data_IF_632488774332
#
_entry.id   IF_632488774332
#
_cell.length_a   1.000
_cell.length_b   1.000
_cell.length_c   1.000
_cell.angle_alpha   90.00
_cell.angle_beta   90.00
_cell.angle_gamma   90.00
#
_symmetry.space_group_name_H-M   'P 1'
#
loop_
_entity.id
_entity.type
_entity.pdbx_description
1 polymer ?
#
# COMPACT_ATOMS: atom_id res chain seq x y z
N UNK A 1 -33.70 6.48 5.60
CA UNK A 1 -32.97 5.63 6.25
C UNK A 1 -32.86 4.76 5.67
N UNK A 2 -31.90 4.24 5.12
CA UNK A 2 -32.21 2.55 4.19
C UNK A 2 -30.83 2.46 5.35
N UNK A 3 -31.02 1.23 6.83
CA UNK A 3 -30.57 -0.01 6.86
C UNK A 3 -29.98 -1.50 6.44
N UNK A 4 -29.16 -0.70 5.54
CA UNK A 4 -28.56 -1.57 4.38
C UNK A 4 -27.15 -2.64 5.58
N UNK A 5 -27.51 -3.93 6.53
CA UNK A 5 -26.51 -4.35 6.48
C UNK A 5 -26.07 -5.44 5.26
N UNK A 6 -24.70 -5.10 4.83
CA UNK A 6 -24.62 -6.06 3.79
C UNK A 6 -23.97 -7.22 4.19
N UNK A 7 -24.61 -8.20 4.63
CA UNK A 7 -23.98 -9.39 4.63
C UNK A 7 -22.97 -9.92 3.55
N UNK A 8 -22.19 -11.01 4.44
CA UNK A 8 -21.18 -11.46 3.46
C UNK A 8 -21.09 -11.68 1.72
N UNK A 9 -20.83 -11.34 1.34
CA UNK A 9 -21.01 -11.62 -0.21
C UNK A 9 -19.52 -11.37 -0.89
N UNK A 10 -18.82 -13.00 -0.74
CA UNK A 10 -17.67 -13.10 -1.60
C UNK A 10 -17.73 -12.70 -3.48
N UNK A 11 -17.36 -10.97 -3.45
CA UNK A 11 -17.12 -11.09 -4.96
C UNK A 11 -15.73 -11.06 -5.19
N UNK A 12 -15.96 -11.97 -6.60
CA UNK A 12 -14.75 -12.87 -7.29
C UNK A 12 -15.06 -12.26 -8.86
N UNK A 13 -13.48 -11.70 -9.13
CA UNK A 13 -13.35 -11.37 -10.44
C UNK A 13 -12.75 -12.46 -11.51
N UNK A 14 -13.03 -12.76 -12.79
CA UNK A 14 -12.35 -13.78 -13.66
C UNK A 14 -11.64 -13.21 -14.86
N UNK A 15 -11.11 -12.13 -14.91
CA UNK A 15 -10.35 -12.00 -15.99
C UNK A 15 -8.68 -12.44 -15.63
N UNK A 16 -7.59 -11.88 -16.78
CA UNK A 16 -6.19 -11.77 -16.32
C UNK A 16 -5.78 -10.75 -17.36
N UNK A 17 -4.90 -9.61 -16.95
CA UNK A 17 -3.94 -8.64 -17.21
C UNK A 17 -3.63 -7.74 -16.57
N UNK A 18 -2.65 -5.84 -16.76
CA UNK A 18 -2.71 -4.96 -15.99
C UNK A 18 -4.48 -4.59 -16.16
N UNK A 19 -4.71 -3.41 -15.51
CA UNK A 19 -5.54 -3.01 -15.83
C UNK A 19 -7.10 -3.56 -15.41
N UNK A 20 -6.71 -4.48 -14.14
CA UNK A 20 -8.43 -5.17 -13.84
C UNK A 20 -9.21 -4.21 -13.54
N UNK A 21 -10.48 -4.55 -13.53
CA UNK A 21 -11.95 -3.86 -12.68
C UNK A 21 -11.29 -4.14 -11.34
N UNK A 22 -11.71 -2.59 -10.63
CA UNK A 22 -11.97 -3.11 -9.17
C UNK A 22 -13.10 -3.88 -8.88
N UNK A 23 -12.70 -5.02 -7.74
CA UNK A 23 -13.98 -6.05 -7.16
C UNK A 23 -14.95 -4.98 -6.17
N UNK A 24 -14.79 -3.57 -5.86
CA UNK A 24 -15.59 -2.92 -4.97
C UNK A 24 -14.86 -1.29 -5.01
N UNK A 25 -15.66 -0.26 -6.02
CA UNK A 25 -15.15 1.28 -5.82
C UNK A 25 -16.06 2.22 -4.30
N UNK A 26 -15.07 2.97 -3.93
CA UNK A 26 -15.55 3.62 -2.73
C UNK A 26 -15.17 4.26 -3.07
N UNK A 27 -16.07 5.74 -3.02
CA UNK A 27 -16.87 6.86 -3.22
C UNK A 27 -16.10 7.67 -1.90
N UNK A 28 -15.96 9.26 -2.50
CA UNK A 28 -15.09 10.38 -1.54
C UNK A 28 -16.07 10.60 0.03
N UNK A 29 -15.47 10.05 1.09
CA UNK A 29 -15.68 9.91 1.86
C UNK A 29 -16.54 8.98 2.42
N UNK A 30 -16.38 7.64 1.91
CA UNK A 30 -16.81 6.46 2.30
C UNK A 30 -15.93 5.35 3.36
N UNK A 31 -16.85 4.67 4.16
CA UNK A 31 -16.36 3.49 4.72
C UNK A 31 -16.85 2.28 4.76
N UNK A 32 -15.84 1.99 4.17
CA UNK A 32 -16.38 0.22 4.08
C UNK A 32 -15.83 -0.66 5.49
N UNK A 33 -16.37 -1.65 6.19
CA UNK A 33 -16.13 -2.31 7.18
C UNK A 33 -16.48 -3.95 7.00
N UNK A 34 -15.33 -4.82 7.23
CA UNK A 34 -16.38 -6.43 7.61
C UNK A 34 -16.18 -7.10 6.41
N UNK A 35 -15.38 -6.47 5.37
CA UNK A 35 -15.36 -7.60 4.15
C UNK A 35 -14.08 -8.49 3.67
N UNK A 36 -14.68 -9.43 2.73
CA UNK A 36 -13.56 -9.97 1.98
C UNK A 36 -14.17 -10.29 0.76
N UNK A 37 -12.87 -9.74 0.23
CA UNK A 37 -12.61 -9.80 -1.57
C UNK A 37 -11.54 -10.55 -2.22
N UNK A 38 -11.59 -11.04 -3.73
CA UNK A 38 -10.99 -12.12 -4.42
C UNK A 38 -10.89 -11.67 -5.44
N UNK A 39 -9.51 -10.66 -6.28
CA UNK A 39 -9.26 -10.97 -7.64
C UNK A 39 -9.51 -9.39 -8.19
N UNK A 40 -9.70 -8.96 -9.22
CA UNK A 40 -9.54 -8.04 -9.37
C UNK A 40 -8.53 -7.05 -9.36
N UNK A 41 -9.00 -5.71 -9.36
CA UNK A 41 -7.86 -4.63 -8.78
C UNK A 41 -8.07 -4.36 -7.49
N UNK A 42 -8.66 -5.53 -6.73
CA UNK A 42 -9.16 -5.06 -5.15
C UNK A 42 -10.37 -4.16 -4.62
N UNK A 43 -9.82 -2.91 -4.26
CA UNK A 43 -10.66 -2.17 -3.90
C UNK A 43 -9.79 -0.78 -4.29
N UNK A 44 -10.77 0.00 -4.67
CA UNK A 44 -10.25 1.47 -5.37
C UNK A 44 -11.05 2.97 -4.25
N UNK A 45 -9.99 3.48 -3.97
CA UNK A 45 -10.72 4.58 -2.97
C UNK A 45 -10.28 5.83 -4.02
N UNK A 46 -12.11 6.18 -4.26
CA UNK A 46 -11.61 7.46 -5.65
C UNK A 46 -11.84 8.70 -4.56
N UNK A 47 -11.14 9.05 -3.27
CA UNK A 47 -11.12 10.58 -2.70
C UNK A 47 -10.40 9.56 -1.20
N UNK A 48 -11.00 10.84 0.02
CA UNK A 48 -11.08 10.46 1.39
C UNK A 48 -11.96 9.06 1.28
N UNK A 49 -11.18 7.82 2.22
CA UNK A 49 -12.06 6.76 2.39
C UNK A 49 -11.37 5.80 3.63
N UNK A 50 -11.97 4.74 3.78
CA UNK A 50 -11.57 4.24 4.79
C UNK A 50 -12.14 2.63 4.55
N UNK A 51 -11.20 1.67 4.82
CA UNK A 51 -11.71 0.08 4.56
C UNK A 51 -11.04 -0.11 6.04
N UNK A 52 -11.67 -0.79 6.83
CA UNK A 52 -11.35 -0.81 8.35
C UNK A 52 -11.81 -2.90 7.93
N UNK A 53 -10.78 -3.60 8.36
CA UNK A 53 -11.20 -5.18 8.96
C UNK A 53 -11.69 -5.65 7.75
N UNK A 54 -10.68 -5.55 6.06
CA UNK A 54 -11.12 -6.11 5.10
C UNK A 54 -10.12 -6.95 4.91
N UNK A 55 -10.24 -7.63 4.44
CA UNK A 55 -9.57 -8.66 3.12
C UNK A 55 -9.71 -8.78 1.94
N UNK A 56 -8.35 -8.58 1.12
CA UNK A 56 -7.82 -9.47 -0.06
C UNK A 56 -7.47 -10.89 0.09
N UNK A 57 -8.20 -12.06 -0.05
CA UNK A 57 -7.74 -13.58 -0.22
C UNK A 57 -7.13 -14.03 -1.28
N UNK A 58 -6.76 -13.37 -2.48
CA UNK A 58 -6.50 -13.43 -3.67
C UNK A 58 -6.23 -12.65 -4.62
N UNK A 59 -4.54 -11.71 -4.36
CA UNK A 59 -4.26 -10.11 -5.04
C UNK A 59 -3.92 -10.59 -6.08
N UNK A 60 -5.01 -10.38 -7.31
CA UNK A 60 -4.25 -10.61 -8.81
C UNK A 60 -3.54 -9.37 -9.27
N UNK A 61 -3.99 -8.37 -9.30
CA UNK A 61 -3.36 -6.96 -10.00
C UNK A 61 -2.70 -6.41 -8.47
N UNK A 62 -3.56 -4.90 -8.00
CA UNK A 62 -3.09 -4.89 -6.82
C UNK A 62 -4.61 -4.83 -5.91
N UNK A 63 -4.34 -5.11 -4.43
CA UNK A 63 -4.93 -5.04 -3.84
C UNK A 63 -6.16 -3.64 -3.26
N UNK A 64 -5.33 -2.64 -3.04
CA UNK A 64 -5.80 -1.53 -2.63
C UNK A 64 -5.52 -0.25 -3.17
N UNK A 65 -6.15 0.39 -4.28
CA UNK A 65 -5.71 1.24 -5.23
C UNK A 65 -6.15 3.07 -4.74
N UNK A 66 -5.74 3.89 -4.79
CA UNK A 66 -6.18 4.86 -3.94
C UNK A 66 -5.90 6.21 -5.35
N UNK A 67 -6.96 7.00 -5.62
CA UNK A 67 -7.01 8.19 -6.49
C UNK A 67 -7.75 9.31 -5.82
N UNK A 68 -7.74 9.59 -5.27
CA UNK A 68 -8.10 11.42 -4.43
C UNK A 68 -7.61 11.91 -5.40
N UNK A 69 -7.80 12.98 -5.64
CA UNK A 69 -6.90 14.26 -6.02
C UNK A 69 -7.13 15.48 -5.68
N UNK A 70 -7.42 15.31 -4.67
CA UNK A 70 -7.78 16.57 -3.61
C UNK A 70 -6.23 16.44 -2.62
N UNK A 71 -5.43 17.21 -2.43
CA UNK A 71 -3.92 17.41 -1.53
C UNK A 71 -4.09 17.59 -0.18
N UNK A 72 -5.49 17.30 0.39
CA UNK A 72 -6.21 16.68 1.07
C UNK A 72 -6.85 15.82 2.10
N UNK A 73 -6.82 15.36 0.36
CA UNK A 73 -7.51 13.36 1.00
C UNK A 73 -6.59 12.58 1.70
N UNK A 74 -7.95 12.25 2.34
CA UNK A 74 -7.08 10.92 3.69
C UNK A 74 -7.53 9.50 3.33
N UNK A 75 -6.95 8.93 3.24
CA UNK A 75 -7.08 6.81 2.89
C UNK A 75 -6.57 6.67 4.54
N UNK A 76 -7.45 5.91 4.89
CA UNK A 76 -7.44 5.10 5.96
C UNK A 76 -7.77 3.35 6.01
N UNK A 77 -6.35 2.93 6.41
CA UNK A 77 -6.61 1.14 6.24
C UNK A 77 -6.62 0.86 7.51
N UNK A 78 -7.38 0.64 8.63
CA UNK A 78 -7.41 -0.29 9.44
C UNK A 78 -7.73 -1.48 9.83
N UNK A 79 -6.62 -2.38 10.12
CA UNK A 79 -7.04 -4.06 10.26
C UNK A 79 -7.03 -4.70 8.96
N UNK A 80 -7.28 -5.68 8.76
CA UNK A 80 -7.65 -6.68 7.85
C UNK A 80 -6.16 -6.68 7.11
N UNK A 81 -6.31 -7.27 5.77
CA UNK A 81 -4.82 -7.64 5.27
C UNK A 81 -4.97 -7.85 3.82
N UNK A 82 -4.03 -8.47 2.99
CA UNK A 82 -3.51 -9.28 1.90
C UNK A 82 -2.95 -9.99 1.37
N UNK A 83 -3.66 -11.21 0.69
CA UNK A 83 -2.75 -12.40 0.53
C UNK A 83 -2.41 -12.74 -0.33
N UNK A 84 -1.52 -13.39 -1.36
CA UNK A 84 -0.92 -14.32 -2.83
C UNK A 84 -0.95 -13.45 -3.63
N UNK A 85 -0.32 -12.06 -3.35
CA UNK A 85 -0.29 -10.81 -4.19
C UNK A 85 1.07 -11.60 -5.04
N UNK A 86 1.33 -10.72 -6.10
CA UNK A 86 2.73 -10.69 -6.88
C UNK A 86 3.36 -9.51 -7.40
N UNK A 87 1.55 -8.61 -7.55
CA UNK A 87 2.25 -7.06 -7.79
C UNK A 87 2.20 -5.90 -6.29
N UNK A 88 1.49 -5.11 -6.38
CA UNK A 88 1.62 -4.15 -5.38
C UNK A 88 0.72 -3.92 -4.54
N UNK A 89 0.71 -3.92 -3.01
CA UNK A 89 -0.12 -4.35 -2.21
C UNK A 89 -0.96 -2.97 -2.20
N UNK A 90 -0.43 -1.84 -2.28
CA UNK A 90 -1.57 -0.76 -1.92
C UNK A 90 -0.66 0.11 -2.81
N UNK A 91 -1.38 0.41 -3.95
CA UNK A 91 -0.94 1.45 -5.35
C UNK A 91 -1.65 2.68 -4.79
N UNK A 92 -0.61 3.59 -4.40
CA UNK A 92 -1.09 5.06 -4.34
C UNK A 92 -0.86 5.93 -5.23
N UNK A 93 -1.96 6.33 -6.48
CA UNK A 93 -1.69 6.94 -7.57
C UNK A 93 -2.24 8.85 -7.37
N UNK A 94 -3.33 8.83 -6.14
CA UNK A 94 -3.49 9.93 -5.86
C UNK A 94 -2.73 10.80 -5.26
N UNK A 95 -3.25 11.77 -4.69
CA UNK A 95 -2.59 12.94 -3.70
C UNK A 95 -2.84 12.83 -2.30
N UNK A 96 -2.54 13.35 -1.35
CA UNK A 96 -2.81 12.74 -0.16
C UNK A 96 -1.75 12.29 1.23
N UNK A 97 -2.90 11.72 1.80
CA UNK A 97 -2.31 10.94 3.09
C UNK A 97 -2.83 9.57 3.23
N UNK A 98 -2.05 8.82 3.11
CA UNK A 98 -2.29 7.57 3.49
C UNK A 98 -2.07 7.07 5.48
N UNK A 99 -2.64 6.55 6.27
CA UNK A 99 -2.72 5.81 7.08
C UNK A 99 -3.24 4.52 7.11
N UNK A 100 -1.99 3.77 7.98
CA UNK A 100 -2.11 2.36 7.80
C UNK A 100 -1.80 1.94 9.21
N UNK A 101 -3.38 1.34 9.84
CA UNK A 101 -2.87 0.75 11.25
C UNK A 101 -3.36 -0.52 11.28
N UNK A 102 -2.53 -2.08 12.09
CA UNK A 102 -2.58 -3.28 12.11
C UNK A 102 -3.13 -3.55 10.67
N UNK A 103 -2.18 -3.85 9.59
CA UNK A 103 -2.93 -4.35 8.41
C UNK A 103 -1.63 -5.55 8.32
N UNK A 104 -1.98 -6.61 7.18
CA UNK A 104 -1.25 -7.80 7.43
C UNK A 104 -1.32 -7.99 5.89
N UNK A 105 -0.16 -8.39 5.62
CA UNK A 105 0.33 -8.45 4.11
C UNK A 105 1.24 -10.21 3.78
N UNK A 106 0.89 -10.94 2.95
CA UNK A 106 1.43 -12.36 3.08
C UNK A 106 1.34 -12.54 1.65
N UNK A 107 2.66 -12.59 0.85
CA UNK A 107 3.04 -12.90 -0.70
C UNK A 107 2.63 -11.18 -1.45
N UNK A 108 4.11 -10.62 -1.30
CA UNK A 108 3.80 -8.90 -2.10
C UNK A 108 4.96 -8.92 -3.30
N UNK A 109 4.57 -8.46 -4.59
CA UNK A 109 5.38 -7.67 -5.08
C UNK A 109 6.40 -6.31 -4.30
N UNK A 110 5.55 -5.78 -3.82
CA UNK A 110 6.03 -4.29 -3.48
C UNK A 110 4.69 -4.13 -2.46
N UNK A 111 5.04 -3.51 -1.16
CA UNK A 111 3.99 -3.35 -0.15
C UNK A 111 3.21 -2.05 -0.39
N UNK A 112 3.66 -1.11 -0.03
CA UNK A 112 3.06 0.12 -0.23
C UNK A 112 3.96 0.98 -1.16
N UNK A 113 3.26 1.61 -2.58
CA UNK A 113 4.12 2.34 -3.77
C UNK A 113 2.89 3.70 -3.92
N UNK A 114 3.15 4.98 -4.01
CA UNK A 114 2.92 6.17 -4.34
C UNK A 114 3.77 6.02 -5.84
N UNK A 115 2.94 6.08 -6.58
CA UNK A 115 3.35 5.93 -8.09
C UNK A 115 4.27 6.71 -8.35
N UNK A 116 5.35 6.26 -9.00
CA UNK A 116 6.58 6.93 -9.64
C UNK A 116 6.36 7.49 -10.59
N UNK A 117 5.83 6.72 -11.73
CA UNK A 117 6.18 7.07 -13.55
C UNK A 117 4.56 7.07 -14.48
N UNK A 118 3.47 7.39 -13.21
CA UNK A 118 2.37 7.93 -13.79
C UNK A 118 2.68 9.26 -14.55
N UNK A 119 1.54 9.29 -15.34
CA UNK A 119 1.49 10.37 -16.49
C UNK A 119 1.48 11.75 -15.10
N UNK A 120 0.25 11.59 -14.70
CA UNK A 120 -0.11 12.82 -13.52
C UNK A 120 0.93 12.35 -12.31
N UNK A 121 1.70 12.90 -11.76
CA UNK A 121 2.22 12.85 -10.59
C UNK A 121 1.74 14.15 -9.28
N UNK A 122 1.54 13.78 -8.16
CA UNK A 122 1.22 13.77 -6.81
C UNK A 122 2.42 14.60 -6.15
N UNK A 123 2.52 16.00 -5.24
CA UNK A 123 3.96 15.94 -4.46
C UNK A 123 3.22 15.80 -3.05
N UNK A 124 4.30 15.88 -2.03
CA UNK A 124 4.04 15.73 -0.73
C UNK A 124 2.87 15.18 -0.47
N UNK A 125 3.12 13.35 -1.40
CA UNK A 125 2.32 12.69 -0.50
C UNK A 125 3.03 11.52 0.59
N UNK A 126 2.21 11.29 1.72
CA UNK A 126 2.33 10.89 3.13
C UNK A 126 1.50 9.59 3.02
N UNK A 127 2.86 8.64 4.10
CA UNK A 127 2.71 7.22 3.83
C UNK A 127 2.70 7.15 5.51
N UNK A 128 1.75 6.85 6.39
CA UNK A 128 2.15 6.68 7.76
C UNK A 128 1.44 5.39 8.09
N UNK A 129 2.61 4.54 8.83
CA UNK A 129 2.32 3.18 9.04
C UNK A 129 2.36 2.93 10.46
N UNK A 130 1.62 2.11 11.20
CA UNK A 130 1.69 2.06 12.53
C UNK A 130 1.29 0.72 12.71
N UNK A 131 2.20 -0.93 12.98
CA UNK A 131 1.50 -1.70 12.82
C UNK A 131 1.71 -2.96 11.35
N UNK A 132 2.51 -3.03 11.02
CA UNK A 132 2.69 -3.63 10.43
C UNK A 132 3.42 -4.99 9.66
N UNK A 133 2.55 -6.59 9.80
CA UNK A 133 2.90 -7.61 9.39
C UNK A 133 2.90 -7.88 7.95
N UNK A 134 4.22 -8.22 7.52
CA UNK A 134 4.27 -8.53 5.77
C UNK A 134 5.32 -9.33 6.30
N UNK A 135 4.83 -10.48 5.13
CA UNK A 135 5.33 -12.16 5.14
C UNK A 135 5.97 -12.16 3.75
N UNK A 136 6.59 -13.09 3.41
CA UNK A 136 7.17 -13.37 1.84
C UNK A 136 7.69 -12.46 1.54
N UNK A 137 8.04 -11.15 1.06
CA UNK A 137 8.79 -11.07 0.34
C UNK A 137 9.96 -11.41 -0.08
N UNK A 138 9.96 -11.14 -1.49
CA UNK A 138 11.29 -11.67 -1.89
C UNK A 138 12.46 -10.66 -2.06
N UNK A 139 13.79 -11.79 -2.24
CA UNK A 139 14.76 -10.36 -1.97
C UNK A 139 15.18 -9.38 -3.05
N UNK A 140 15.52 -8.15 -2.01
CA UNK A 140 15.47 -7.30 -3.05
C UNK A 140 14.25 -6.10 -2.96
N UNK A 141 12.75 -6.83 -2.62
CA UNK A 141 11.65 -6.18 -2.36
C UNK A 141 11.64 -5.12 -1.04
N UNK A 142 10.61 -4.68 -1.17
CA UNK A 142 10.76 -3.37 0.26
C UNK A 142 8.87 -3.07 0.27
N UNK A 143 8.65 -2.73 1.65
CA UNK A 143 7.42 -2.65 2.59
C UNK A 143 7.00 -0.88 1.69
N UNK A 144 7.59 -0.46 1.92
CA UNK A 144 7.37 1.56 1.20
C UNK A 144 8.57 2.01 0.05
N UNK A 145 7.77 2.46 -0.92
CA UNK A 145 8.58 3.17 -1.39
C UNK A 145 8.19 4.58 -1.67
N UNK A 146 9.28 5.42 -2.00
CA UNK A 146 8.69 7.14 -2.16
C UNK A 146 9.67 7.77 -3.05
N UNK A 147 9.17 8.81 -3.48
CA UNK A 147 9.68 9.55 -4.88
C UNK A 147 10.35 10.50 -4.14
N UNK A 148 11.54 10.95 -4.16
CA UNK A 148 12.20 12.18 -3.61
C UNK A 148 12.54 13.50 -4.28
N UNK A 149 11.96 13.14 -5.62
CA UNK A 149 11.78 14.53 -6.20
C UNK A 149 10.73 15.03 -6.17
N UNK A 150 9.84 14.43 -5.69
CA UNK A 150 8.24 14.62 -4.94
C UNK A 150 7.64 15.35 -4.07
N UNK A 151 8.76 14.86 -3.23
CA UNK A 151 9.02 15.31 -2.15
C UNK A 151 8.02 14.69 -1.03
N UNK A 152 7.86 12.93 -1.30
CA UNK A 152 7.00 11.94 -0.42
C UNK A 152 7.98 11.38 0.51
N UNK A 153 7.34 11.23 1.89
CA UNK A 153 7.57 10.65 3.15
C UNK A 153 6.69 9.36 3.61
N UNK A 154 7.31 8.57 4.07
CA UNK A 154 7.01 7.31 4.76
C UNK A 154 6.97 7.75 6.29
N UNK A 155 6.27 6.80 7.32
CA UNK A 155 6.69 7.10 8.58
C UNK A 155 6.36 6.13 8.54
N UNK A 156 7.16 5.31 9.27
CA UNK A 156 7.64 3.39 9.92
C UNK A 156 7.05 3.82 11.63
N UNK A 157 6.46 2.77 12.06
CA UNK A 157 6.24 2.38 13.19
C UNK A 157 5.99 0.58 13.33
N UNK A 158 6.40 -0.12 14.02
CA UNK A 158 6.02 -1.24 14.69
C UNK A 158 5.84 -2.29 13.08
N UNK A 159 6.55 -2.30 12.19
CA UNK A 159 6.79 -3.40 11.07
C UNK A 159 7.71 -4.34 11.44
N UNK A 160 7.07 -5.69 11.21
CA UNK A 160 6.79 -6.88 11.53
C UNK A 160 7.35 -7.01 10.06
N UNK A 161 8.61 -7.74 9.77
CA UNK A 161 9.07 -8.16 8.18
C UNK A 161 9.32 -9.81 8.53
N UNK A 162 8.77 -10.74 8.03
CA UNK A 162 8.97 -12.15 8.10
C UNK A 162 9.30 -13.31 6.89
N UNK A 163 9.76 -14.38 6.87
CA UNK A 163 10.25 -15.04 5.93
C UNK A 163 11.54 -15.45 5.80
N UNK A 164 11.76 -15.90 4.82
CA UNK A 164 13.00 -16.75 4.52
C UNK A 164 14.21 -15.60 3.99
N UNK A 165 13.55 -14.65 3.44
CA UNK A 165 14.28 -13.68 2.59
C UNK A 165 13.88 -12.27 3.38
N UNK A 166 13.47 -12.49 4.94
CA UNK A 166 13.39 -11.03 5.30
C UNK A 166 14.35 -10.21 6.06
N UNK A 167 15.89 -10.65 5.80
CA UNK A 167 17.13 -10.33 5.79
C UNK A 167 18.05 -9.55 4.32
N UNK A 168 17.29 -9.74 3.38
CA UNK A 168 17.24 -8.99 2.31
C UNK A 168 16.45 -8.75 1.44
N UNK A 169 15.48 -7.84 2.21
CA UNK A 169 14.52 -6.67 1.88
C UNK A 169 15.06 -5.35 2.92
N UNK A 170 14.15 -4.59 2.32
CA UNK A 170 13.96 -3.00 2.74
C UNK A 170 12.79 -2.60 3.65
N UNK A 171 13.17 -2.01 4.52
CA UNK A 171 11.66 -1.26 5.28
C UNK A 171 11.50 0.09 4.42
N UNK A 172 12.54 0.62 3.66
CA UNK A 172 11.96 1.34 2.89
C UNK A 172 12.90 1.93 1.56
N UNK A 173 12.17 2.34 0.52
CA UNK A 173 13.34 2.29 -0.84
C UNK A 173 13.10 3.92 -1.06
N UNK A 174 13.92 4.93 -1.27
CA UNK A 174 13.59 6.30 -1.94
C UNK A 174 14.08 5.95 -3.69
N UNK A 175 13.13 6.26 -4.36
CA UNK A 175 13.25 6.58 -5.65
C UNK A 175 13.46 7.91 -6.38
N UNK A 176 13.83 8.36 -7.23
CA UNK A 176 13.74 9.22 -8.34
C UNK A 176 12.25 8.89 -9.22
N UNK A 177 11.13 9.65 -9.12
CA UNK A 177 10.27 9.79 -9.52
C UNK A 177 10.27 9.87 -11.08
N UNK A 178 9.28 9.72 -12.08
CA UNK A 178 9.21 10.71 -13.40
C UNK A 178 8.00 10.80 -13.89
N UNK A 179 7.43 11.09 -14.87
CA UNK A 179 5.69 11.43 -15.62
C UNK A 179 5.76 10.48 -16.71
N UNK A 180 7.21 9.94 -17.21
CA UNK A 180 7.14 9.15 -18.47
C UNK A 180 6.82 7.67 -18.42
N UNK A 181 6.38 7.15 -17.73
CA UNK A 181 5.93 5.44 -17.83
C UNK A 181 7.21 4.87 -17.74
N UNK A 182 8.47 5.46 -17.18
CA UNK A 182 9.68 4.63 -17.26
C UNK A 182 9.21 3.89 -16.13
N UNK A 183 10.41 2.80 -15.60
CA UNK A 183 10.92 2.34 -14.28
C UNK A 183 11.70 3.38 -13.43
N UNK A 184 11.25 3.72 -12.07
CA UNK A 184 11.56 4.64 -11.43
C UNK A 184 13.15 4.47 -10.72
N UNK A 185 14.38 5.51 -10.89
CA UNK A 185 15.78 5.13 -10.50
C UNK A 185 15.16 4.87 -8.69
N UNK A 186 16.15 3.93 -8.43
CA UNK A 186 16.39 3.82 -6.77
C UNK A 186 17.39 4.50 -6.61
N UNK A 187 17.53 4.94 -5.44
CA UNK A 187 18.51 6.47 -5.41
C UNK A 187 18.81 5.81 -4.01
N UNK A 188 18.27 4.90 -3.32
CA UNK A 188 18.23 4.87 -1.65
C UNK A 188 17.69 3.30 -1.49
N UNK A 189 18.35 2.39 -0.46
CA UNK A 189 17.72 1.65 0.14
C UNK A 189 17.94 1.36 1.37
N UNK A 190 16.51 1.75 2.45
CA UNK A 190 17.34 2.02 3.94
C UNK A 190 16.71 0.56 4.73
N UNK A 191 17.62 0.18 5.41
CA UNK A 191 17.67 -1.24 6.07
C UNK A 191 16.92 -1.10 7.54
N UNK A 192 17.11 -2.23 8.20
CA UNK A 192 16.39 -2.05 9.75
C UNK A 192 17.25 -0.88 10.63
N UNK A 193 18.62 -0.71 9.92
CA UNK A 193 19.39 0.28 11.20
C UNK A 193 18.30 1.93 11.18
N UNK A 194 17.49 2.12 10.62
CA UNK A 194 16.89 3.21 10.57
C UNK A 194 16.80 4.05 9.32
N UNK A 195 15.70 4.76 8.99
CA UNK A 195 15.36 5.39 7.65
C UNK A 195 16.76 6.96 7.72
N UNK A 196 16.18 7.53 6.55
CA UNK A 196 17.20 8.62 6.17
C UNK A 196 16.91 10.23 7.10
N UNK A 197 15.55 9.93 7.68
CA UNK A 197 15.19 10.78 8.55
C UNK A 197 14.40 11.98 7.75
N UNK A 198 14.44 11.88 6.69
CA UNK A 198 13.63 13.12 5.68
C UNK A 198 12.42 12.61 5.00
N UNK A 199 13.06 11.79 4.05
CA UNK A 199 11.80 10.41 3.51
C UNK A 199 11.38 9.44 3.98
N UNK A 200 12.07 8.47 4.34
CA UNK A 200 12.20 7.11 5.56
C UNK A 200 12.12 7.64 6.82
N UNK A 201 11.14 7.66 7.46
CA UNK A 201 11.11 8.37 8.97
C UNK A 201 11.18 7.13 9.97
N UNK A 202 11.76 6.54 10.20
CA UNK A 202 11.68 5.56 11.50
C UNK A 202 12.77 4.99 11.90
N UNK A 203 12.83 4.71 13.18
CA UNK A 203 13.91 4.10 14.27
C UNK A 203 14.50 2.74 13.86
N UNK A 204 15.48 2.37 13.83
CA UNK A 204 16.21 0.78 14.21
C UNK A 204 14.77 0.05 15.01
N UNK A 205 14.64 0.54 16.45
CA UNK A 205 13.39 -0.09 16.70
C UNK A 205 12.46 -0.13 16.64
N UNK A 206 11.68 0.12 15.36
CA UNK A 206 10.58 0.25 14.47
C UNK A 206 10.29 -0.71 13.97
N UNK A 207 11.32 -1.45 13.58
CA UNK A 207 11.80 -2.58 12.14
C UNK A 207 12.14 -3.76 13.08
N UNK A 208 11.21 -4.39 12.89
CA UNK A 208 11.58 -6.12 13.39
C UNK A 208 11.49 -7.30 12.09
N UNK A 209 12.91 -7.78 12.19
CA UNK A 209 13.06 -8.83 10.82
C UNK A 209 12.83 -10.10 11.69
N UNK A 210 11.92 -10.88 11.74
CA UNK A 210 11.30 -12.31 11.76
C UNK A 210 11.23 -12.17 13.55
N UNK A 211 11.18 -11.12 13.67
CA UNK A 211 10.09 -11.31 15.39
C UNK A 211 9.41 -10.32 15.63
#
# INVERSE_FOLDING_TARGET
MLNGQLHHKQLRWLGSGEYMKPVIEIADGVKISRCIVEGGDGFHCLGTCTIEDCWNDDVKDDSISLFGTKPNSVYKIIGGGARHGKGKTIQFDGAGKLNVTNFYIDGAGQGIRPCGNCAQQYRNREVHVDGLTIRNLEAGQYVVGVNKNYNEKAYLKNIHILGSTANQVFPCKVFQGNNQGKNPKVLQMEGDKGGDGTYCIYKASDIHINS
#
